data_IF_350763565230
#
_entry.id   IF_350763565230
#
_cell.length_a   1.000
_cell.length_b   1.000
_cell.length_c   1.000
_cell.angle_alpha   90.00
_cell.angle_beta   90.00
_cell.angle_gamma   90.00
#
_symmetry.space_group_name_H-M   'P 1'
#
loop_
_entity.id
_entity.type
_entity.pdbx_description
1 polymer ?
#
# COMPACT_ATOMS: atom_id res chain seq x y z
N UNK A 1 -3.80 10.32 7.80
CA UNK A 1 -2.71 11.03 8.40
C UNK A 1 -1.35 10.40 7.41
N UNK A 2 -1.23 10.98 6.48
CA UNK A 2 -0.10 11.08 5.26
C UNK A 2 1.12 10.46 5.49
N UNK A 3 1.72 11.02 6.79
CA UNK A 3 3.10 10.90 6.98
C UNK A 3 3.01 9.06 7.77
N UNK A 4 1.95 8.41 8.19
CA UNK A 4 2.35 6.94 8.79
C UNK A 4 2.47 6.59 7.41
N UNK A 5 1.79 5.98 6.65
CA UNK A 5 2.25 5.37 5.72
C UNK A 5 3.48 5.44 5.02
N UNK A 6 4.08 6.57 4.77
CA UNK A 6 5.67 6.90 3.79
C UNK A 6 6.29 6.40 4.86
N UNK A 7 6.18 6.59 6.37
CA UNK A 7 7.14 6.03 7.37
C UNK A 7 7.44 4.56 6.78
N UNK A 8 5.92 3.87 7.17
CA UNK A 8 5.89 2.11 6.91
C UNK A 8 6.57 1.83 5.86
N UNK A 9 6.15 2.62 4.38
CA UNK A 9 6.82 2.09 3.23
C UNK A 9 7.79 2.27 3.54
N UNK A 10 8.82 3.23 3.79
CA UNK A 10 10.06 4.08 3.70
C UNK A 10 11.35 2.27 4.33
N UNK A 11 10.44 2.16 5.50
CA UNK A 11 11.21 1.20 6.44
C UNK A 11 11.04 0.05 6.19
N UNK A 12 10.04 -0.43 5.49
CA UNK A 12 10.00 -1.84 4.52
C UNK A 12 11.14 -1.98 3.35
N UNK A 13 11.18 -0.80 2.94
CA UNK A 13 12.35 -1.03 1.49
C UNK A 13 13.31 -1.17 2.28
N UNK A 14 13.87 -0.46 3.48
CA UNK A 14 15.23 -0.59 3.77
C UNK A 14 15.55 -2.00 4.44
N UNK A 15 14.62 -2.08 5.09
CA UNK A 15 14.20 -3.84 5.63
C UNK A 15 14.50 -4.59 4.86
N UNK A 16 13.85 -4.11 4.01
CA UNK A 16 14.00 -5.73 2.53
C UNK A 16 15.36 -5.28 1.74
N UNK A 17 16.17 -4.39 1.50
CA UNK A 17 17.59 -4.22 0.87
C UNK A 17 18.63 -4.14 2.10
N UNK A 18 18.33 -4.46 3.51
CA UNK A 18 19.42 -4.74 4.16
C UNK A 18 18.99 -6.61 4.29
N UNK A 19 17.62 -7.16 4.44
CA UNK A 19 17.87 -8.27 4.74
C UNK A 19 18.55 -9.28 4.18
N UNK A 20 19.32 -9.36 3.09
CA UNK A 20 19.96 -10.29 2.05
C UNK A 20 21.43 -10.12 2.74
N UNK A 21 21.63 -9.05 3.05
CA UNK A 21 23.15 -8.69 3.54
C UNK A 21 23.60 -8.76 5.32
N UNK A 22 21.94 -9.38 5.27
CA UNK A 22 22.97 -9.55 7.02
C UNK A 22 22.57 -11.38 7.31
N UNK A 23 24.09 -11.91 7.71
CA UNK A 23 24.30 -13.29 8.16
C UNK A 23 23.75 -13.94 9.35
N UNK A 24 23.51 -12.38 10.31
CA UNK A 24 23.27 -13.08 11.66
C UNK A 24 22.05 -13.41 12.35
N UNK A 25 21.72 -14.53 12.59
CA UNK A 25 20.02 -14.82 12.94
C UNK A 25 19.40 -14.18 13.64
N UNK A 26 19.68 -13.50 14.29
CA UNK A 26 19.43 -12.18 15.50
C UNK A 26 18.61 -11.28 15.26
N UNK A 27 19.48 -10.51 14.19
CA UNK A 27 19.18 -9.75 13.21
C UNK A 27 18.26 -9.57 11.95
N UNK A 28 18.38 -10.74 11.67
CA UNK A 28 17.21 -11.10 10.60
C UNK A 28 16.19 -11.67 11.04
N UNK A 29 16.07 -11.67 12.31
CA UNK A 29 14.79 -12.05 12.90
C UNK A 29 13.89 -10.96 13.14
N UNK A 30 15.10 -9.97 13.91
CA UNK A 30 14.63 -8.59 14.29
C UNK A 30 14.11 -7.68 12.78
N UNK A 31 14.87 -8.18 12.23
CA UNK A 31 14.22 -7.43 10.47
C UNK A 31 12.87 -8.17 10.24
N UNK A 32 12.59 -9.13 10.16
CA UNK A 32 11.61 -10.03 9.83
C UNK A 32 10.67 -9.54 10.98
N UNK A 33 10.46 -9.45 12.17
CA UNK A 33 9.43 -8.89 13.07
C UNK A 33 9.28 -7.34 12.75
N UNK A 34 9.83 -6.66 12.43
CA UNK A 34 9.75 -4.91 12.14
C UNK A 34 9.06 -5.10 11.12
N UNK A 35 9.02 -5.75 9.85
CA UNK A 35 8.24 -5.90 8.59
C UNK A 35 7.49 -6.26 8.97
N UNK A 36 7.03 -7.38 9.73
CA UNK A 36 5.78 -7.89 10.33
C UNK A 36 4.40 -6.75 11.10
N UNK A 37 5.36 -6.19 12.25
CA UNK A 37 4.50 -5.08 12.31
C UNK A 37 4.02 -3.94 11.83
N UNK A 38 4.77 -3.43 10.69
CA UNK A 38 4.74 -2.48 10.10
C UNK A 38 3.33 -3.02 8.86
N UNK A 39 3.59 -4.43 8.82
CA UNK A 39 2.41 -4.83 7.73
C UNK A 39 1.04 -5.02 8.24
N UNK A 40 1.14 -5.53 9.85
CA UNK A 40 0.33 -5.27 10.97
C UNK A 40 -0.44 -3.79 10.88
N UNK A 41 0.41 -2.69 11.26
CA UNK A 41 -0.38 -1.40 11.29
C UNK A 41 -0.32 -0.56 10.07
N UNK A 42 -0.41 -1.31 8.49
CA UNK A 42 -0.60 -0.96 7.51
C UNK A 42 -2.07 -1.32 7.79
N UNK A 43 -2.30 -2.52 7.92
CA UNK A 43 -3.91 -3.12 8.12
C UNK A 43 -4.77 -2.51 8.44
N UNK A 44 -4.01 -2.19 10.01
CA UNK A 44 -5.44 -1.60 11.01
C UNK A 44 -5.90 -0.04 10.56
N UNK A 45 -4.84 0.80 9.69
CA UNK A 45 -5.00 1.79 9.22
C UNK A 45 -6.20 1.91 7.79
N UNK A 46 -5.76 1.16 6.88
CA UNK A 46 -6.88 0.90 6.07
C UNK A 46 -8.09 1.10 5.87
N UNK A 47 -8.92 0.82 6.69
CA UNK A 47 -10.45 0.92 6.65
C UNK A 47 -10.64 2.37 7.31
N UNK A 48 -9.96 2.80 8.01
CA UNK A 48 -9.46 4.35 8.55
C UNK A 48 -9.74 5.26 6.84
N UNK A 49 -8.34 4.72 6.52
CA UNK A 49 -8.25 5.55 5.04
C UNK A 49 -9.43 5.52 3.95
N UNK A 50 -9.74 4.26 3.93
CA UNK A 50 -10.93 3.77 2.65
C UNK A 50 -11.69 4.67 3.00
N UNK A 51 -12.50 4.99 4.13
CA UNK A 51 -13.32 4.96 4.96
C UNK A 51 -13.43 6.71 4.20
N UNK A 52 -12.40 7.70 4.86
CA UNK A 52 -11.71 9.19 4.96
C UNK A 52 -11.69 9.32 3.55
N UNK A 53 -11.23 8.43 2.04
CA UNK A 53 -11.29 8.76 1.02
C UNK A 53 -12.78 8.83 0.19
N UNK A 54 -13.65 7.64 0.46
CA UNK A 54 -14.47 7.17 -0.26
C UNK A 54 -16.02 7.60 0.42
N UNK A 55 -15.94 7.60 1.36
CA UNK A 55 -17.18 7.60 2.75
C UNK A 55 -17.57 6.14 2.87
N UNK A 56 -18.94 6.54 3.95
CA UNK A 56 -19.17 4.84 4.56
C UNK A 56 -19.77 3.99 3.35
N UNK A 57 -20.68 5.13 2.38
CA UNK A 57 -21.50 4.11 1.33
C UNK A 57 -21.19 2.79 0.66
N UNK A 58 -19.96 3.14 0.37
CA UNK A 58 -19.24 2.06 -0.64
C UNK A 58 -18.22 1.54 -0.01
N UNK A 59 -17.88 1.56 1.28
CA UNK A 59 -16.18 1.36 1.79
C UNK A 59 -16.45 -0.36 1.49
N UNK A 60 -17.48 -1.07 1.44
CA UNK A 60 -17.30 -2.95 2.03
C UNK A 60 -16.90 -3.07 0.49
N UNK A 61 -17.79 -2.58 -0.64
CA UNK A 61 -17.19 -2.94 -2.07
C UNK A 61 -15.80 -2.91 -2.46
N UNK A 62 -15.44 -1.43 -1.93
CA UNK A 62 -14.63 -0.92 -2.27
C UNK A 62 -12.72 -1.74 -1.60
N UNK A 63 -13.24 -2.22 -0.42
CA UNK A 63 -12.58 -2.94 0.55
C UNK A 63 -12.53 -4.52 -0.03
N UNK A 64 -13.42 -4.83 -0.30
CA UNK A 64 -13.89 -6.33 -1.15
C UNK A 64 -13.03 -6.15 -1.93
N UNK A 65 -12.80 -5.33 -3.14
CA UNK A 65 -11.99 -5.07 -3.88
C UNK A 65 -10.15 -5.48 -3.94
N UNK A 66 -9.99 -4.84 -3.24
CA UNK A 66 -8.49 -4.93 -2.19
C UNK A 66 -8.19 -6.21 -1.35
N UNK A 67 -9.38 -6.35 -0.76
CA UNK A 67 -8.99 -8.43 -0.19
C UNK A 67 -8.51 -9.14 -1.59
N UNK A 68 -9.66 -8.88 -2.48
CA UNK A 68 -10.04 -9.98 -3.66
C UNK A 68 -8.12 -9.67 -4.39
N UNK A 69 -7.59 -8.41 -4.56
CA UNK A 69 -6.36 -8.21 -5.03
C UNK A 69 -5.22 -8.63 -4.01
N UNK A 70 -5.39 -8.75 -2.46
CA UNK A 70 -4.65 -9.31 -1.78
C UNK A 70 -4.44 -10.82 -1.52
N UNK A 71 -5.36 -11.25 -1.82
CA UNK A 71 -5.35 -12.76 -2.10
C UNK A 71 -4.71 -12.96 -3.20
N UNK A 72 -4.82 -12.82 -4.30
CA UNK A 72 -4.03 -12.77 -5.74
C UNK A 72 -2.40 -12.69 -5.68
N UNK A 73 -1.87 -11.77 -4.92
CA UNK A 73 -0.96 -11.29 -4.23
C UNK A 73 -0.68 -12.47 -3.60
N UNK A 74 -1.60 -12.79 -2.53
CA UNK A 74 -0.55 -14.19 -1.43
C UNK A 74 -0.63 -15.15 -2.51
N UNK A 75 -1.14 -15.54 -3.70
CA UNK A 75 -1.10 -16.57 -4.59
C UNK A 75 0.12 -16.57 -5.34
N UNK A 76 0.61 -15.20 -6.02
CA UNK A 76 1.78 -14.75 -6.61
C UNK A 76 2.81 -14.75 -6.42
N UNK A 77 2.61 -13.81 -5.06
CA UNK A 77 4.52 -13.75 -4.37
C UNK A 77 5.21 -15.31 -4.20
N UNK A 78 4.55 -16.16 -3.44
CA UNK A 78 5.19 -17.57 -3.94
C UNK A 78 5.73 -18.12 -5.04
N UNK A 79 4.59 -17.76 -5.68
CA UNK A 79 4.54 -18.45 -7.54
C UNK A 79 5.73 -17.80 -7.61
N UNK A 80 6.36 -16.45 -7.83
CA UNK A 80 7.07 -15.44 -8.28
C UNK A 80 8.20 -15.65 -7.69
N UNK A 81 8.45 -15.68 -6.21
CA UNK A 81 9.61 -16.45 -5.61
C UNK A 81 10.32 -17.61 -5.79
N UNK A 82 9.34 -18.87 -6.06
CA UNK A 82 9.88 -20.12 -6.16
C UNK A 82 10.39 -20.16 -7.75
N UNK A 83 9.52 -19.44 -8.95
CA UNK A 83 10.28 -18.93 -10.43
C UNK A 83 11.74 -18.08 -10.25
N UNK A 84 11.74 -17.21 -9.64
CA UNK A 84 13.03 -16.57 -9.65
C UNK A 84 14.12 -17.09 -8.90
N UNK A 85 14.22 -18.42 -7.78
CA UNK A 85 14.77 -19.30 -7.37
C UNK A 85 15.37 -19.38 -8.69
N UNK A 86 14.35 -20.33 -9.28
CA UNK A 86 14.76 -21.67 -10.34
C UNK A 86 15.64 -21.19 -11.36
N UNK A 87 15.51 -19.43 -12.00
CA UNK A 87 16.07 -18.89 -12.70
C UNK A 87 17.50 -18.33 -12.32
N UNK A 88 17.71 -17.55 -10.82
CA UNK A 88 18.28 -17.04 -10.71
C UNK A 88 19.22 -17.77 -9.58
N UNK A 89 19.02 -18.93 -9.10
CA UNK A 89 19.78 -19.41 -7.82
C UNK A 89 19.95 -18.89 -6.17
N UNK A 90 19.23 -17.97 -6.27
CA UNK A 90 19.81 -17.00 -5.67
C UNK A 90 18.48 -16.09 -5.15
N UNK A 91 18.06 -16.14 -3.42
CA UNK A 91 16.78 -15.37 -2.86
C UNK A 91 17.03 -13.85 -2.66
N UNK A 92 18.51 -13.39 -3.40
CA UNK A 92 18.64 -11.99 -3.25
C UNK A 92 17.73 -11.06 -3.76
N UNK A 93 18.02 -12.10 -5.33
CA UNK A 93 17.13 -11.51 -6.69
C UNK A 93 15.84 -10.85 -6.13
N UNK A 94 15.08 -11.96 -5.41
CA UNK A 94 13.47 -12.07 -5.27
C UNK A 94 13.42 -10.59 -4.43
N UNK A 95 14.38 -10.77 -3.60
CA UNK A 95 14.04 -9.51 -2.46
C UNK A 95 14.46 -7.74 -2.78
N UNK A 96 15.09 -8.21 -3.68
CA UNK A 96 15.53 -6.71 -4.65
C UNK A 96 14.17 -6.40 -5.47
N UNK A 97 13.58 -7.22 -6.33
CA UNK A 97 12.36 -6.80 -6.89
C UNK A 97 11.00 -6.53 -6.06
N UNK A 98 11.12 -7.08 -5.01
CA UNK A 98 10.08 -6.75 -3.82
C UNK A 98 10.15 -5.50 -3.30
N UNK A 99 12.07 -4.49 -3.38
CA UNK A 99 12.18 -3.65 -2.87
C UNK A 99 11.80 -2.55 -3.75
N UNK A 100 11.74 -2.60 -4.76
CA UNK A 100 11.81 -1.86 -6.31
C UNK A 100 10.10 -2.41 -6.21
N UNK A 101 9.16 -2.95 -6.56
CA UNK A 101 7.88 -2.84 -6.12
C UNK A 101 7.40 -2.33 -4.90
N UNK A 102 7.83 -2.32 -3.58
CA UNK A 102 7.56 -1.63 -2.51
C UNK A 102 7.49 0.31 -2.71
N UNK A 103 9.00 0.53 -3.97
CA UNK A 103 9.14 1.33 -4.37
C UNK A 103 8.15 2.25 -5.40
N UNK A 104 7.81 1.33 -6.05
CA UNK A 104 6.65 1.69 -6.95
C UNK A 104 5.23 2.14 -6.11
N UNK A 105 4.81 1.19 -5.32
CA UNK A 105 3.78 1.60 -4.62
C UNK A 105 4.13 2.67 -3.70
N UNK A 106 5.53 3.23 -3.47
CA UNK A 106 5.36 4.61 -2.43
C UNK A 106 5.18 5.57 -3.91
N UNK A 107 5.09 5.72 -5.05
CA UNK A 107 4.83 7.07 -6.05
C UNK A 107 3.75 6.60 -6.07
N UNK A 108 2.93 5.51 -6.17
CA UNK A 108 1.70 5.19 -6.35
C UNK A 108 0.68 6.44 -5.43
N UNK A 109 1.14 5.81 -4.28
CA UNK A 109 0.85 6.49 -2.97
C UNK A 109 0.69 7.92 -2.98
N UNK A 110 1.95 8.36 -3.95
CA UNK A 110 2.14 10.11 -3.70
C UNK A 110 0.75 10.87 -4.71
N UNK A 111 0.78 10.02 -5.81
CA UNK A 111 0.61 10.03 -7.36
C UNK A 111 -1.01 10.44 -6.63
N UNK A 112 -1.60 9.12 -5.96
CA UNK A 112 -3.18 8.82 -5.85
C UNK A 112 -3.31 10.12 -4.81
N UNK A 113 -3.11 10.73 -4.16
CA UNK A 113 -3.31 11.78 -2.83
C UNK A 113 -2.83 12.99 -3.70
N UNK A 114 -2.09 13.30 -4.55
CA UNK A 114 -2.33 14.40 -5.43
C UNK A 114 -3.35 14.78 -6.44
N UNK A 115 -3.70 13.31 -7.03
CA UNK A 115 -5.13 13.26 -7.79
C UNK A 115 -6.27 13.51 -7.03
N UNK A 116 -6.36 13.16 -5.75
CA UNK A 116 -7.52 13.47 -4.68
C UNK A 116 -7.61 14.52 -4.50
N UNK A 117 -6.77 15.37 -4.15
CA UNK A 117 -6.27 16.74 -4.09
C UNK A 117 -6.40 17.41 -5.21
N UNK A 118 -6.21 17.03 -6.22
CA UNK A 118 -6.74 17.60 -7.54
C UNK A 118 -8.44 17.46 -7.94
N UNK A 119 -9.39 16.79 -7.50
CA UNK A 119 -10.43 16.17 -7.72
C UNK A 119 -11.24 17.06 -6.83
N UNK A 120 -10.50 16.97 -5.33
CA UNK A 120 -11.69 18.08 -4.40
C UNK A 120 -11.26 19.58 -5.15
N UNK A 121 -9.95 20.08 -5.59
CA UNK A 121 -10.10 21.53 -5.78
C UNK A 121 -11.07 21.88 -6.94
N UNK A 122 -11.07 20.58 -8.18
CA UNK A 122 -11.99 20.95 -9.55
C UNK A 122 -13.73 20.70 -8.91
N UNK A 123 -13.76 19.88 -8.30
CA UNK A 123 -15.30 19.68 -7.78
C UNK A 123 -15.87 21.58 -6.89
N UNK A 124 -15.27 21.72 -6.37
CA UNK A 124 -15.80 23.38 -5.88
C UNK A 124 -15.89 24.44 -6.31
N UNK A 125 -15.85 24.37 -7.31
CA UNK A 125 -16.65 26.36 -8.19
C UNK A 125 -18.05 25.40 -8.98
N UNK A 126 -18.86 24.37 -8.91
CA UNK A 126 -19.78 24.11 -9.66
C UNK A 126 -21.11 23.29 -8.87
N UNK A 127 -20.55 22.24 -8.01
CA UNK A 127 -21.43 21.93 -6.94
C UNK A 127 -22.23 22.75 -5.94
N UNK A 128 -22.54 23.60 -5.51
CA UNK A 128 -22.44 24.67 -4.62
C UNK A 128 -24.39 25.14 -5.54
N UNK A 129 -24.71 25.26 -6.96
CA UNK A 129 -25.48 26.06 -7.12
C UNK A 129 -26.47 24.90 -7.43
N UNK A 130 -26.06 23.48 -7.53
CA UNK A 130 -27.13 22.63 -7.93
C UNK A 130 -28.12 22.22 -6.70
N UNK A 131 -27.62 22.11 -5.34
CA UNK A 131 -28.66 21.94 -4.49
C UNK A 131 -29.49 22.82 -3.81
N UNK A 132 -29.28 23.98 -4.30
CA UNK A 132 -30.04 25.14 -3.84
C UNK A 132 -31.42 25.57 -4.92
N UNK A 133 -31.92 25.02 -5.99
CA UNK A 133 -32.58 25.25 -6.79
C UNK A 133 -33.76 23.44 -6.51
N UNK A 134 -33.28 22.51 -6.31
CA UNK A 134 -33.89 20.95 -5.84
C UNK A 134 -34.65 21.22 -3.82
N UNK A 135 -34.44 22.33 -3.18
CA UNK A 135 -34.84 22.59 -1.81
C UNK A 135 -36.19 24.26 -2.11
N UNK A 136 -35.94 24.15 -3.33
CA UNK A 136 -37.04 25.51 -3.60
C UNK A 136 -38.41 24.92 -4.98
N UNK A 137 -38.69 23.45 -4.65
CA UNK A 137 -39.61 23.01 -5.56
C UNK A 137 -40.01 21.75 -4.31
#
# INVERSE_FOLDING_TARGET
RPAVFTAFFSLQIVSFILLPNIANGLLFQILIFLILSCYGGGFATMPAFVKDLFGTKHLGIIFGYVLTAWAAAGMAGPLFAAWTRSVSSSYNGTLYFFAGLLAVAIILAFLMKRELKSLKVKTNPVSVSAEKEEELV
#
